data_IF_804861742574
#
_entry.id   IF_804861742574
#
_cell.length_a   1.000
_cell.length_b   1.000
_cell.length_c   1.000
_cell.angle_alpha   90.00
_cell.angle_beta   90.00
_cell.angle_gamma   90.00
#
_symmetry.space_group_name_H-M   'P 1'
#
loop_
_entity.id
_entity.type
_entity.pdbx_description
1 polymer ?
#
# COMPACT_ATOMS: atom_id res chain seq x y z
N UNK A 1 -12.38 4.72 -16.90
CA UNK A 1 -12.22 5.98 -16.35
C UNK A 1 -11.80 5.75 -14.72
N UNK A 2 -11.25 5.19 -13.65
CA UNK A 2 -11.79 5.23 -12.38
C UNK A 2 -12.54 6.74 -11.92
N UNK A 3 -13.55 6.42 -11.72
CA UNK A 3 -14.24 7.92 -10.78
C UNK A 3 -13.74 7.85 -9.57
N UNK A 4 -13.54 9.16 -9.24
CA UNK A 4 -12.74 10.09 -7.69
C UNK A 4 -11.22 9.92 -8.08
N UNK A 5 -10.80 9.71 -8.94
CA UNK A 5 -9.65 9.68 -8.60
C UNK A 5 -8.75 10.83 -9.87
N UNK A 6 -8.36 11.81 -9.22
CA UNK A 6 -7.70 13.03 -10.89
C UNK A 6 -6.19 13.20 -10.83
N UNK A 7 -5.34 14.02 -11.73
CA UNK A 7 -4.28 13.82 -12.16
C UNK A 7 -3.82 14.93 -10.68
N UNK A 8 -2.52 14.13 -10.04
CA UNK A 8 -1.71 13.01 -10.57
C UNK A 8 -1.90 11.54 -10.35
N UNK A 9 -3.10 11.60 -10.01
CA UNK A 9 -2.94 10.23 -8.53
C UNK A 9 -3.79 9.22 -9.78
N UNK A 10 -4.07 9.65 -11.12
CA UNK A 10 -4.44 8.55 -12.19
C UNK A 10 -3.54 8.27 -13.03
N UNK A 11 -2.26 8.00 -12.69
CA UNK A 11 -0.89 8.48 -13.75
C UNK A 11 -0.49 6.92 -13.10
N UNK A 12 -0.43 6.42 -14.19
CA UNK A 12 0.50 4.51 -14.42
C UNK A 12 1.44 5.22 -14.46
N UNK A 13 2.56 5.12 -13.61
CA UNK A 13 4.11 4.92 -13.62
C UNK A 13 4.74 4.05 -12.81
N UNK A 14 6.15 3.53 -13.04
CA UNK A 14 6.87 2.90 -12.90
C UNK A 14 6.62 1.23 -13.68
N UNK A 15 7.44 0.30 -12.86
CA UNK A 15 6.90 -1.06 -13.33
C UNK A 15 5.79 -1.85 -13.11
N UNK A 16 5.91 -3.19 -13.51
CA UNK A 16 5.02 -3.99 -12.85
C UNK A 16 5.70 -4.40 -11.98
N UNK A 17 7.04 -4.47 -11.11
CA UNK A 17 7.49 -4.79 -9.70
C UNK A 17 8.51 -5.86 -10.23
N UNK A 18 8.33 -6.81 -11.21
CA UNK A 18 9.73 -7.41 -11.38
C UNK A 18 10.93 -6.93 -11.57
N UNK A 19 11.25 -5.91 -12.39
CA UNK A 19 12.42 -4.94 -12.14
C UNK A 19 12.33 -3.52 -12.41
N UNK A 20 13.44 -3.10 -11.77
CA UNK A 20 13.25 -1.31 -12.20
C UNK A 20 15.10 -0.87 -12.71
N UNK A 21 15.15 0.43 -14.00
CA UNK A 21 16.06 0.77 -14.27
C UNK A 21 17.22 -0.01 -13.45
N UNK A 22 18.76 -0.68 -14.50
CA UNK A 22 19.57 -0.52 -13.91
C UNK A 22 20.75 0.79 -13.07
N UNK A 23 21.56 0.63 -12.47
CA UNK A 23 22.10 1.90 -12.07
C UNK A 23 22.16 3.62 -11.48
N UNK A 24 21.13 2.49 -10.03
CA UNK A 24 20.61 3.37 -9.11
C UNK A 24 21.56 3.72 -8.37
N UNK A 25 22.40 4.76 -8.45
CA UNK A 25 22.99 5.15 -7.48
C UNK A 25 22.37 6.47 -6.72
N UNK A 26 21.40 6.80 -7.17
CA UNK A 26 20.32 7.89 -6.61
C UNK A 26 19.42 7.73 -5.54
N UNK A 27 19.65 7.46 -4.33
CA UNK A 27 18.69 6.88 -3.03
C UNK A 27 17.47 7.71 -3.21
N UNK A 28 17.61 9.37 -3.69
CA UNK A 28 16.28 10.20 -3.18
C UNK A 28 15.12 9.66 -4.53
N UNK A 29 15.51 8.84 -5.37
CA UNK A 29 14.41 8.56 -6.07
C UNK A 29 13.49 7.03 -5.65
N UNK A 30 12.52 7.61 -5.84
CA UNK A 30 11.27 6.45 -5.08
C UNK A 30 11.44 5.12 -5.70
N UNK A 31 10.69 3.97 -5.83
CA UNK A 31 10.68 3.14 -6.74
C UNK A 31 9.33 3.54 -7.30
N UNK A 32 8.94 3.37 -8.21
CA UNK A 32 7.28 3.61 -9.01
C UNK A 32 6.90 1.99 -9.08
N UNK A 33 6.04 1.37 -8.84
CA UNK A 33 5.01 0.03 -8.64
C UNK A 33 3.69 0.22 -9.18
N UNK A 34 3.33 -0.07 -10.38
CA UNK A 34 2.38 -0.45 -10.51
C UNK A 34 1.23 -1.51 -10.27
N UNK A 35 0.11 -1.27 -9.47
CA UNK A 35 -0.48 -2.60 -8.74
C UNK A 35 -1.75 -2.82 -9.35
N UNK A 36 -1.88 -3.90 -10.42
CA UNK A 36 -3.15 -3.67 -11.20
C UNK A 36 -4.52 -3.77 -10.19
N UNK A 37 -4.18 -5.15 -9.07
CA UNK A 37 -5.22 -5.41 -8.40
C UNK A 37 -5.68 -4.30 -7.35
N UNK A 38 -4.93 -3.30 -7.41
CA UNK A 38 -5.48 -2.03 -6.41
C UNK A 38 -5.65 -0.76 -7.24
N UNK A 39 -5.38 -1.42 -8.44
CA UNK A 39 -5.82 -0.06 -9.56
C UNK A 39 -4.66 1.24 -9.20
N UNK A 40 -3.57 1.27 -8.38
CA UNK A 40 -2.41 2.44 -8.29
C UNK A 40 -0.98 2.24 -8.51
N UNK A 41 -0.32 3.42 -8.54
CA UNK A 41 1.20 3.26 -8.69
C UNK A 41 1.21 3.80 -7.35
N UNK A 42 1.93 2.88 -6.58
CA UNK A 42 2.64 2.80 -5.05
C UNK A 42 3.84 3.40 -5.61
N UNK A 43 4.59 4.48 -4.72
CA UNK A 43 5.77 4.96 -4.72
C UNK A 43 6.38 4.59 -3.36
N UNK A 44 7.56 3.76 -3.56
CA UNK A 44 8.60 3.27 -2.54
C UNK A 44 9.61 4.24 -1.65
N UNK A 45 10.04 5.04 -1.05
CA UNK A 45 11.02 5.37 -0.42
C UNK A 45 11.70 4.79 -0.07
N UNK A 46 13.71 5.33 -0.25
CA UNK A 46 14.52 4.53 0.08
C UNK A 46 14.56 4.42 2.09
N UNK A 47 14.67 3.53 2.36
CA UNK A 47 15.00 3.37 4.16
C UNK A 47 16.00 3.34 4.41
N UNK A 48 17.04 2.16 4.33
CA UNK A 48 18.37 1.93 4.43
C UNK A 48 19.14 1.13 3.60
N UNK A 49 20.30 1.09 3.52
CA UNK A 49 21.35 -0.32 2.94
C UNK A 49 21.09 -1.56 3.83
N UNK A 50 20.77 -2.61 3.33
CA UNK A 50 20.62 -4.07 3.80
C UNK A 50 22.10 -4.97 3.08
N UNK A 51 22.16 -6.01 3.67
CA UNK A 51 22.73 -6.88 3.31
C UNK A 51 21.95 -8.71 2.91
N UNK A 52 21.38 -8.59 1.66
CA UNK A 52 20.78 -10.30 1.65
C UNK A 52 21.51 -11.11 1.32
N UNK A 53 21.70 -12.73 1.72
CA UNK A 53 22.40 -13.32 1.39
C UNK A 53 24.03 -12.87 0.63
N UNK A 54 24.83 -11.82 1.59
CA UNK A 54 26.27 -11.17 1.16
C UNK A 54 25.86 -10.77 -0.26
N UNK A 55 24.67 -10.00 -0.81
CA UNK A 55 24.16 -9.07 -1.69
C UNK A 55 23.98 -8.09 -1.13
N UNK A 56 24.37 -6.77 -1.43
CA UNK A 56 24.21 -5.18 -0.93
C UNK A 56 23.00 -4.89 -1.43
N UNK A 57 21.99 -4.17 -0.81
CA UNK A 57 20.97 -3.96 -1.19
C UNK A 57 20.30 -2.50 -1.04
N UNK A 58 19.44 -1.91 -1.46
CA UNK A 58 18.80 -1.00 -0.99
C UNK A 58 17.48 -1.49 -0.39
N UNK A 59 16.84 -1.43 0.68
CA UNK A 59 15.70 -1.52 1.18
C UNK A 59 14.63 0.06 0.86
N UNK A 60 13.26 -0.53 0.23
CA UNK A 60 12.62 0.49 -0.24
C UNK A 60 11.29 0.13 0.61
N UNK A 61 10.46 0.71 0.76
CA UNK A 61 9.46 1.08 1.68
C UNK A 61 8.13 1.86 0.88
N UNK A 62 7.03 1.67 1.57
CA UNK A 62 5.95 2.45 1.25
C UNK A 62 5.73 2.78 2.85
N UNK A 63 6.27 4.18 2.67
CA UNK A 63 5.80 5.15 4.00
C UNK A 63 4.91 5.52 4.19
N UNK A 64 4.54 6.33 5.47
CA UNK A 64 3.00 6.86 5.47
C UNK A 64 1.96 7.80 4.82
N UNK A 65 3.14 8.22 3.68
CA UNK A 65 1.95 8.91 2.63
C UNK A 65 1.76 7.94 1.75
N UNK A 66 1.69 6.55 1.64
CA UNK A 66 1.69 5.74 0.41
C UNK A 66 -0.50 5.71 0.57
N UNK A 67 -0.81 5.86 1.65
CA UNK A 67 -2.55 5.93 1.43
C UNK A 67 -2.81 7.00 2.27
N UNK A 68 -2.03 8.59 1.59
CA UNK A 68 -2.38 9.54 2.56
C UNK A 68 -3.43 10.23 1.30
N UNK A 69 -4.17 10.93 1.96
CA UNK A 69 -5.40 11.88 1.43
C UNK A 69 -5.32 13.46 1.30
N UNK A 70 -3.79 13.61 1.03
CA UNK A 70 -3.68 14.90 1.08
C UNK A 70 -3.41 15.99 2.70
N UNK A 71 -3.47 14.61 3.83
CA UNK A 71 -3.24 15.82 5.12
C UNK A 71 -1.55 15.50 5.41
N UNK A 72 -0.84 14.65 4.56
CA UNK A 72 0.76 14.76 5.27
C UNK A 72 1.57 15.19 3.38
N UNK A 73 1.21 14.75 2.42
CA UNK A 73 1.47 15.38 1.26
C UNK A 73 0.09 15.85 0.15
N UNK A 74 0.79 17.16 -0.06
CA UNK A 74 -0.69 17.71 -0.57
C UNK A 74 -0.89 17.30 -2.09
N UNK A 75 0.00 16.79 -3.12
CA UNK A 75 -0.23 16.28 -3.77
C UNK A 75 -0.86 14.87 -4.03
N UNK A 76 -1.36 14.37 -2.83
CA UNK A 76 -1.75 13.18 -2.30
C UNK A 76 -3.84 13.32 -2.61
N UNK A 77 -3.79 14.79 -2.70
CA UNK A 77 -5.62 15.13 -2.04
C UNK A 77 -6.41 14.99 -3.78
N UNK A 78 -5.65 13.95 -5.10
CA UNK A 78 -6.39 13.90 -5.92
C UNK A 78 -6.87 12.55 -5.89
N UNK A 79 -6.43 11.64 -4.74
CA UNK A 79 -7.19 10.51 -4.22
C UNK A 79 -8.54 10.59 -3.95
N UNK A 80 -8.90 11.78 -3.78
CA UNK A 80 -10.18 12.31 -2.73
C UNK A 80 -10.89 13.26 -3.37
N UNK A 81 -12.17 13.01 -3.35
CA UNK A 81 -13.49 14.60 -3.98
C UNK A 81 -14.03 15.30 -3.39
N UNK A 82 -14.63 15.15 -2.87
CA UNK A 82 -15.98 16.07 -1.98
C UNK A 82 -15.69 15.43 -1.03
N UNK A 83 -16.35 14.04 -0.37
CA UNK A 83 -15.98 13.32 0.71
C UNK A 83 -14.78 12.72 0.57
N UNK A 84 -13.59 12.48 1.32
CA UNK A 84 -12.55 12.09 1.49
C UNK A 84 -12.57 11.06 2.82
N UNK A 85 -11.84 9.95 2.62
CA UNK A 85 -11.53 8.95 3.83
C UNK A 85 -10.48 9.41 4.38
N UNK A 86 -10.63 9.12 5.83
CA UNK A 86 -9.45 9.60 6.66
C UNK A 86 -8.07 8.77 6.32
N UNK A 87 -7.18 9.53 6.30
CA UNK A 87 -5.54 9.22 6.03
C UNK A 87 -5.10 7.74 6.38
N UNK A 88 -4.57 6.69 5.35
CA UNK A 88 -4.20 5.35 5.71
C UNK A 88 -4.44 4.31 5.14
N UNK A 89 -6.07 4.66 4.68
CA UNK A 89 -6.38 3.60 3.21
C UNK A 89 -6.44 4.50 2.10
N UNK A 90 -6.64 3.23 0.70
CA UNK A 90 -7.15 4.40 -0.33
C UNK A 90 -8.39 3.02 -0.85
N UNK A 91 -9.40 3.86 -1.76
CA UNK A 91 -10.22 3.41 -1.81
C UNK A 91 -10.06 2.78 -3.25
N UNK A 92 -10.68 1.50 -3.50
CA UNK A 92 -10.77 0.53 -4.72
C UNK A 92 -11.90 0.25 -5.33
N UNK A 93 -12.90 1.30 -4.74
CA UNK A 93 -14.53 0.52 -5.31
C UNK A 93 -14.64 0.37 -6.57
N UNK A 94 -14.46 1.41 -7.34
CA UNK A 94 -14.59 1.80 -8.89
C UNK A 94 -13.73 0.84 -9.55
N UNK A 95 -12.35 0.05 -9.17
CA UNK A 95 -11.87 -1.22 -9.65
C UNK A 95 -11.95 -1.81 -9.26
N UNK A 96 -12.93 -2.11 -7.89
CA UNK A 96 -13.81 -3.54 -7.76
C UNK A 96 -14.74 -3.74 -7.98
N UNK A 97 -15.66 -3.64 -9.16
CA UNK A 97 -16.44 -3.45 -9.56
C UNK A 97 -18.04 -2.83 -9.09
N UNK A 98 -17.61 -2.11 -8.12
CA UNK A 98 -18.64 -1.14 -7.18
C UNK A 98 -18.47 -2.04 -5.76
N UNK A 99 -17.89 -2.89 -5.55
CA UNK A 99 -17.75 -3.58 -4.16
C UNK A 99 -17.00 -2.44 -3.30
N UNK A 100 -17.73 -2.07 -2.24
CA UNK A 100 -17.05 -0.70 -1.44
C UNK A 100 -16.11 -1.48 -0.49
N UNK A 101 -14.62 -1.84 -1.12
CA UNK A 101 -13.46 -2.38 -0.75
C UNK A 101 -12.37 -1.08 -0.77
N UNK A 102 -11.42 -1.27 0.51
CA UNK A 102 -10.94 -0.43 0.43
C UNK A 102 -9.17 -1.04 1.31
N UNK A 103 -8.14 -0.76 0.61
CA UNK A 103 -6.55 -1.41 1.11
C UNK A 103 -5.75 -0.40 2.11
N UNK A 104 -5.47 -0.81 3.07
CA UNK A 104 -4.73 -0.50 3.89
C UNK A 104 -3.09 -1.08 4.21
N UNK A 105 -2.57 -0.90 5.10
CA UNK A 105 -1.55 -1.44 5.66
C UNK A 105 -2.12 -2.66 6.35
N UNK A 106 -1.84 -3.89 7.21
CA UNK A 106 -1.98 -4.72 7.69
C UNK A 106 -2.08 -4.16 9.18
N UNK A 107 -3.31 -4.48 9.92
CA UNK A 107 -3.80 -3.83 10.88
C UNK A 107 -3.66 -2.53 10.65
N UNK A 108 -4.31 -1.89 10.07
CA UNK A 108 -4.57 -0.24 9.70
C UNK A 108 -2.93 0.37 10.35
N UNK A 109 -1.84 -0.21 10.31
CA UNK A 109 -0.51 0.22 10.27
C UNK A 109 0.00 1.92 9.65
N UNK A 110 0.14 3.06 10.49
CA UNK A 110 0.20 3.96 9.88
C UNK A 110 -1.21 4.87 9.63
N UNK A 111 -2.72 4.40 9.40
CA UNK A 111 -3.96 4.80 9.52
C UNK A 111 -4.12 5.92 10.76
N UNK A 112 -4.90 6.53 10.35
CA UNK A 112 -5.72 7.61 11.56
C UNK A 112 -6.40 6.53 12.22
N UNK A 113 -6.99 6.93 13.15
CA UNK A 113 -7.37 6.33 14.87
C UNK A 113 -8.61 5.49 14.50
N UNK A 114 -10.02 6.31 13.62
CA UNK A 114 -10.68 5.93 13.03
C UNK A 114 -11.23 4.72 12.42
N UNK A 115 -10.19 3.91 11.92
CA UNK A 115 -9.93 2.71 11.46
C UNK A 115 -9.89 1.31 12.59
N UNK A 116 -9.69 2.14 13.62
CA UNK A 116 -8.75 0.95 14.36
C UNK A 116 -9.57 1.32 15.80
N UNK A 117 -10.19 2.19 16.52
CA UNK A 117 -10.59 2.64 17.51
C UNK A 117 -12.23 1.44 17.90
N UNK A 118 -12.41 1.20 17.05
CA UNK A 118 -13.95 0.26 16.92
C UNK A 118 -13.72 -1.05 16.86
N UNK A 119 -11.91 -1.25 16.92
CA UNK A 119 -11.96 -3.15 16.19
C UNK A 119 -11.03 -3.75 17.07
N UNK A 120 -11.37 -4.56 18.03
CA UNK A 120 -11.10 -5.55 19.00
C UNK A 120 -9.66 -6.65 18.34
N UNK A 121 -8.47 -6.43 18.80
CA UNK A 121 -7.54 -7.82 18.39
C UNK A 121 -6.93 -6.80 16.81
N UNK A 122 -6.63 -5.57 17.05
CA UNK A 122 -5.70 -4.69 16.00
C UNK A 122 -4.62 -5.17 16.72
N UNK A 123 -3.41 -4.66 16.30
CA UNK A 123 -2.00 -4.97 17.04
C UNK A 123 -0.98 -4.55 15.67
N UNK A 124 -1.06 -2.91 15.45
CA UNK A 124 -0.04 -2.34 14.13
C UNK A 124 1.30 -2.93 14.88
N UNK A 125 2.25 -3.82 14.09
CA UNK A 125 3.83 -3.95 14.02
C UNK A 125 4.74 -3.33 12.73
N UNK A 126 5.04 -1.89 12.62
CA UNK A 126 5.89 -1.91 11.82
C UNK A 126 7.35 -2.41 11.24
N UNK A 127 7.53 -3.92 11.96
CA UNK A 127 8.37 -4.85 11.78
C UNK A 127 7.69 -6.20 11.13
N UNK A 128 6.73 -6.29 11.15
CA UNK A 128 5.61 -7.06 10.98
C UNK A 128 4.40 -6.97 9.73
N UNK A 129 4.06 -5.67 9.33
CA UNK A 129 3.27 -5.24 8.50
C UNK A 129 3.42 -3.96 7.74
N UNK A 130 5.02 -3.57 7.39
CA UNK A 130 5.26 -3.19 6.30
C UNK A 130 5.37 -3.86 4.88
N UNK A 131 5.29 -2.82 4.23
CA UNK A 131 5.53 -3.33 2.49
C UNK A 131 7.00 -2.70 2.40
N UNK A 132 7.89 -3.87 1.96
CA UNK A 132 9.38 -3.73 2.00
C UNK A 132 9.66 -4.56 0.61
N UNK A 133 10.71 -3.61 -0.07
CA UNK A 133 11.30 -4.58 -0.95
C UNK A 133 12.82 -3.95 -1.11
N UNK A 134 13.56 -4.70 -1.05
CA UNK A 134 15.39 -4.62 -1.21
C UNK A 134 15.79 -5.24 -2.37
N UNK A 135 16.17 -3.57 -3.10
CA UNK A 135 16.86 -4.07 -4.37
C UNK A 135 18.17 -4.11 -4.53
N UNK A 136 18.80 -4.92 -5.72
CA UNK A 136 20.01 -4.54 -6.04
C UNK A 136 20.17 -3.75 -6.81
N UNK A 137 21.20 -2.51 -6.36
CA UNK A 137 21.26 -1.19 -7.29
C UNK A 137 21.75 -1.19 -8.77
N UNK A 138 22.83 -2.41 -8.99
CA UNK A 138 23.39 -2.26 -9.84
C UNK A 138 22.55 -2.43 -11.41
N UNK A 139 21.91 -3.97 -11.10
CA UNK A 139 21.22 -4.68 -12.07
C UNK A 139 19.61 -4.10 -12.10
N UNK A 140 19.20 -3.50 -10.93
CA UNK A 140 17.66 -3.01 -10.54
C UNK A 140 16.97 -4.73 -10.01
N UNK A 141 17.33 -5.23 -9.86
CA UNK A 141 16.51 -6.48 -9.24
C UNK A 141 16.17 -6.88 -7.61
N UNK A 142 15.13 -7.04 -7.40
CA UNK A 142 14.42 -6.92 -6.17
C UNK A 142 14.87 -8.24 -5.91
N UNK A 143 15.70 -8.80 -4.77
CA UNK A 143 16.25 -9.65 -4.23
C UNK A 143 15.98 -10.37 -2.67
N UNK A 144 14.94 -9.42 -2.12
CA UNK A 144 13.86 -9.67 -1.18
C UNK A 144 12.80 -9.06 -1.49
N UNK A 145 11.13 -9.42 -1.06
CA UNK A 145 10.19 -8.96 -0.99
C UNK A 145 9.14 -9.09 0.10
N UNK A 146 8.50 -8.38 0.34
CA UNK A 146 7.11 -8.69 1.46
C UNK A 146 6.68 -7.73 1.10
N UNK A 147 5.91 -7.80 0.24
CA UNK A 147 4.68 -7.03 -0.29
C UNK A 147 3.23 -7.59 0.76
N UNK A 148 2.94 -6.26 1.68
CA UNK A 148 1.86 -6.39 2.62
C UNK A 148 0.83 -5.54 2.34
N UNK A 149 -0.15 -6.07 2.48
CA UNK A 149 -1.30 -5.60 2.34
C UNK A 149 -2.71 -5.91 3.18
N UNK A 150 -3.68 -5.10 3.28
CA UNK A 150 -4.98 -5.69 3.57
C UNK A 150 -6.18 -5.51 3.38
N UNK A 151 -7.17 -6.61 2.98
CA UNK A 151 -8.12 -5.53 2.47
C UNK A 151 -9.53 -5.27 3.14
N UNK A 152 -9.78 -4.32 3.24
CA UNK A 152 -10.76 -3.85 4.18
C UNK A 152 -12.49 -3.72 3.58
N UNK A 153 -13.52 -3.38 4.05
CA UNK A 153 -15.11 -3.33 3.68
C UNK A 153 -15.14 -1.75 4.27
N UNK A 154 -15.76 -0.50 3.38
CA UNK A 154 -16.09 0.59 3.88
C UNK A 154 -17.66 0.36 4.03
N UNK A 155 -18.20 -0.02 5.36
CA UNK A 155 -19.87 -0.26 6.02
C UNK A 155 -20.30 0.93 5.84
N UNK A 156 -21.61 1.90 4.73
CA UNK A 156 -22.19 3.14 5.68
C UNK A 156 -22.85 2.50 6.83
N UNK A 157 -23.15 3.85 7.55
CA UNK A 157 -24.37 3.85 8.39
C UNK A 157 -25.59 3.90 7.25
N UNK A 158 -26.40 2.51 7.21
CA UNK A 158 -27.58 2.78 6.39
C UNK A 158 -28.80 2.26 7.24
N UNK A 159 -30.11 3.36 7.60
CA UNK A 159 -30.87 3.21 8.29
C UNK A 159 -31.99 1.89 7.59
N UNK A 160 -31.64 2.37 5.95
CA UNK A 160 -32.73 2.00 5.06
C UNK A 160 -32.76 0.29 5.04
N UNK A 161 -31.65 -0.16 4.98
CA UNK A 161 -31.80 -1.82 4.69
C UNK A 161 -32.96 -2.66 5.72
N UNK A 162 -33.96 -2.68 5.68
CA UNK A 162 -34.85 -3.81 6.56
C UNK A 162 -33.71 -5.07 6.85
N UNK A 163 -33.94 -5.43 7.69
CA UNK A 163 -32.93 -6.79 8.18
C UNK A 163 -31.53 -7.28 8.32
N UNK A 164 -30.67 -6.05 8.64
CA UNK A 164 -29.86 -6.14 8.89
C UNK A 164 -29.11 -4.62 9.70
N UNK A 165 -28.85 -5.43 10.88
CA UNK A 165 -28.38 -4.47 12.10
C UNK A 165 -27.11 -4.11 11.42
N UNK A 166 -27.09 -2.81 11.25
CA UNK A 166 -25.93 -2.21 10.52
C UNK A 166 -25.38 -1.15 11.48
N UNK A 167 -24.38 -1.05 11.90
CA UNK A 167 -23.57 -0.11 12.99
C UNK A 167 -24.04 1.45 12.57
N UNK A 168 -24.57 2.11 14.00
CA UNK A 168 -24.88 3.61 13.62
C UNK A 168 -24.15 4.63 13.40
N UNK A 169 -23.07 3.91 12.99
CA UNK A 169 -21.69 5.01 12.28
C UNK A 169 -20.75 4.36 11.32
N UNK A 170 -20.57 4.90 10.10
CA UNK A 170 -19.77 3.94 9.25
C UNK A 170 -18.20 3.34 9.64
N UNK A 171 -18.32 2.34 9.38
CA UNK A 171 -16.96 1.46 10.16
C UNK A 171 -15.96 0.89 8.46
N UNK A 172 -15.02 0.80 9.30
CA UNK A 172 -14.01 0.18 8.21
C UNK A 172 -13.86 -1.55 8.76
N UNK A 173 -14.27 -2.30 8.23
CA UNK A 173 -14.26 -3.88 8.91
C UNK A 173 -13.04 -4.59 8.19
N UNK A 174 -11.64 -5.10 8.82
CA UNK A 174 -10.84 -5.25 7.91
C UNK A 174 -11.49 -6.66 7.77
N UNK A 175 -11.28 -7.37 6.86
CA UNK A 175 -11.42 -8.47 6.15
C UNK A 175 -10.47 -9.97 6.32
N UNK A 176 -9.18 -9.67 5.88
CA UNK A 176 -7.81 -10.33 5.90
C UNK A 176 -6.86 -9.66 5.76
N UNK A 177 -5.80 -9.76 6.00
CA UNK A 177 -4.34 -9.12 5.21
C UNK A 177 -3.34 -10.03 5.12
N UNK A 178 -2.80 -10.15 3.67
CA UNK A 178 -2.18 -11.55 3.58
C UNK A 178 -0.65 -10.26 3.23
N UNK A 179 0.73 -11.46 2.98
CA UNK A 179 2.00 -11.21 2.48
C UNK A 179 2.50 -11.79 1.26
N UNK A 180 2.64 -11.58 -0.05
CA UNK A 180 3.39 -12.04 -0.91
C UNK A 180 4.84 -11.78 -0.45
N UNK A 181 5.66 -12.67 -0.52
CA UNK A 181 7.05 -12.76 0.01
C UNK A 181 8.09 -13.45 -1.19
N UNK A 182 8.95 -13.09 -1.74
CA UNK A 182 10.06 -13.52 -2.48
C UNK A 182 11.64 -13.42 -2.07
N UNK A 183 11.92 -14.10 -2.10
CA UNK A 183 13.54 -13.75 -1.76
C UNK A 183 14.80 -14.80 -2.26
N UNK A 184 15.92 -14.02 -3.13
CA UNK A 184 16.78 -14.98 -3.69
C UNK A 184 17.55 -16.08 -2.85
N UNK A 185 17.58 -17.35 -2.77
CA UNK A 185 18.46 -18.06 -2.45
C UNK A 185 19.60 -17.78 -2.54
N UNK A 186 20.75 -18.73 -1.86
CA UNK A 186 22.14 -18.51 -2.21
C UNK A 186 22.73 -19.30 -3.25
N UNK A 187 22.16 -19.78 -3.47
CA UNK A 187 21.87 -20.88 -4.74
C UNK A 187 22.54 -19.43 -6.32
N UNK A 188 21.32 -18.79 -6.42
CA UNK A 188 21.25 -17.77 -7.33
C UNK A 188 22.13 -16.77 -7.00
N UNK A 189 22.04 -16.68 -6.04
CA UNK A 189 23.12 -15.44 -5.28
C UNK A 189 24.58 -15.74 -6.00
N UNK A 190 25.00 -16.95 -6.20
CA UNK A 190 26.23 -17.45 -6.76
C UNK A 190 26.26 -17.42 -8.21
N UNK A 191 25.36 -17.87 -8.86
CA UNK A 191 25.12 -17.87 -10.55
C UNK A 191 25.82 -16.61 -10.92
#
# INVERSE_FOLDING_TARGET
LLSGRHAPCNQIAGTAGDMWPPFRNDKTQKLELFVADICSTLQLSYLNEVEVNEIEAYRYWLDESAFDNGKYEQKNSCFCDDSCMPAGALDIETCQHGAPAIVSFPHFLNADSVYGDKMDGLNPDPEKHRFIIDLEPKLGIPINVDARLQINVAIPNCDEIENLDLPDEKIYYPIFWFSESASINLETAES
#
